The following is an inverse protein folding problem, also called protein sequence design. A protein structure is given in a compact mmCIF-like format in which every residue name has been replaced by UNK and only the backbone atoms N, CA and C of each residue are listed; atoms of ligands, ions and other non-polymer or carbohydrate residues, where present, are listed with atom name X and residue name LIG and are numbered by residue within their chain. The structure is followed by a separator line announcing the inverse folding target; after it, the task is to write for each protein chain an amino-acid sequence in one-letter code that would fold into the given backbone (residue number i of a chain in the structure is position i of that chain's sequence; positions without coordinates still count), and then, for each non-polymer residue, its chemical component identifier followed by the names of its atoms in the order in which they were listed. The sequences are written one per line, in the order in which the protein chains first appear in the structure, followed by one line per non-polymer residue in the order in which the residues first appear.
data_IF_972993500241
#
_entry.id   IF_972993500241
#
_cell.length_a   1.000
_cell.length_b   1.000
_cell.length_c   1.000
_cell.angle_alpha   90.00
_cell.angle_beta   90.00
_cell.angle_gamma   90.00
#
_symmetry.space_group_name_H-M   'P 1'
#
loop_
_entity.id
_entity.type
_entity.pdbx_description
1 polymer ?
#
# COMPACT_ATOMS: atom_id res chain seq x y z
N UNK A 1 -27.51 27.65 45.88
CA UNK A 1 -26.13 28.49 46.31
C UNK A 1 -25.31 27.79 44.92
N UNK A 2 -24.69 28.83 44.35
CA UNK A 2 -24.82 29.46 42.78
C UNK A 2 -23.52 28.50 42.20
N UNK A 3 -24.12 28.42 41.34
CA UNK A 3 -22.51 27.95 39.54
C UNK A 3 -21.78 28.55 39.46
N UNK A 4 -21.31 29.68 40.26
CA UNK A 4 -20.31 30.58 40.03
C UNK A 4 -19.10 30.52 41.04
N UNK A 5 -18.67 29.50 41.09
CA UNK A 5 -17.18 29.53 41.90
C UNK A 5 -16.22 28.50 41.59
N UNK A 6 -16.38 27.74 40.22
CA UNK A 6 -15.72 26.78 39.71
C UNK A 6 -14.95 27.53 38.34
N UNK A 7 -14.86 28.62 37.95
CA UNK A 7 -14.22 29.33 37.42
C UNK A 7 -12.65 30.10 37.58
N UNK A 8 -12.06 29.88 37.99
CA UNK A 8 -11.33 30.21 38.92
C UNK A 8 -9.75 29.95 39.09
N UNK A 9 -9.41 28.51 38.97
CA UNK A 9 -8.60 27.81 39.01
C UNK A 9 -8.22 26.98 37.42
N UNK A 10 -6.99 27.82 36.54
CA UNK A 10 -6.99 27.67 36.05
C UNK A 10 -6.12 26.23 35.30
N UNK A 11 -7.64 25.00 35.39
CA UNK A 11 -6.69 24.09 35.06
C UNK A 11 -7.30 23.93 33.22
N UNK A 12 -5.42 23.84 32.90
CA UNK A 12 -5.88 23.08 31.13
C UNK A 12 -6.17 22.21 31.13
N UNK A 13 -7.15 22.43 30.21
CA UNK A 13 -8.06 21.27 29.07
C UNK A 13 -6.70 20.72 28.61
N UNK A 14 -6.71 19.76 29.85
CA UNK A 14 -5.53 18.72 28.63
C UNK A 14 -6.88 17.92 28.43
N UNK A 15 -6.62 17.54 26.81
CA UNK A 15 -7.14 16.53 26.47
C UNK A 15 -7.25 15.49 26.88
N UNK A 16 -8.51 15.21 27.45
CA UNK A 16 -8.98 13.99 28.26
C UNK A 16 -8.87 13.01 26.67
N UNK A 17 -7.64 12.19 26.18
CA UNK A 17 -7.78 11.44 25.38
C UNK A 17 -7.85 10.07 25.50
N UNK A 18 -8.66 9.52 25.42
CA UNK A 18 -9.06 8.10 25.35
C UNK A 18 -8.44 7.17 25.54
N UNK A 19 -8.00 6.33 26.14
CA UNK A 19 -6.88 5.71 26.31
C UNK A 19 -7.07 4.18 26.04
N UNK A 20 -7.99 3.94 25.28
CA UNK A 20 -7.97 3.14 23.91
C UNK A 20 -7.57 3.43 22.60
N UNK A 21 -7.30 4.95 22.75
CA UNK A 21 -6.69 5.23 21.29
C UNK A 21 -5.42 5.25 21.61
N UNK A 22 -4.79 4.30 21.31
CA UNK A 22 -3.17 3.95 21.40
C UNK A 22 -2.46 4.94 19.99
N UNK A 23 -1.52 5.65 20.44
CA UNK A 23 -0.73 6.35 19.54
C UNK A 23 0.27 6.07 19.38
N UNK A 24 0.32 4.95 20.05
CA UNK A 24 1.87 4.24 19.89
C UNK A 24 1.82 2.92 19.44
N UNK A 25 0.64 2.02 18.87
CA UNK A 25 0.99 1.41 17.80
C UNK A 25 2.10 0.75 16.25
N UNK A 26 2.27 2.25 16.07
CA UNK A 26 3.20 2.30 14.96
C UNK A 26 4.60 2.25 15.36
N UNK A 27 5.18 1.08 15.00
CA UNK A 27 6.57 1.42 15.30
C UNK A 27 7.57 2.69 15.35
N UNK A 28 8.27 3.32 16.25
CA UNK A 28 8.68 4.62 15.93
C UNK A 28 9.68 4.72 15.15
N UNK A 29 10.38 3.62 14.29
CA UNK A 29 11.48 2.96 14.01
C UNK A 29 11.45 3.64 12.18
N UNK A 30 9.61 3.29 11.62
CA UNK A 30 8.83 3.68 10.78
C UNK A 30 8.40 4.85 10.72
N UNK A 31 9.03 5.65 9.57
CA UNK A 31 9.13 6.98 9.05
C UNK A 31 7.57 7.12 8.74
N UNK A 32 7.00 8.06 9.01
CA UNK A 32 5.82 8.71 8.74
C UNK A 32 5.35 8.94 7.10
N UNK A 33 3.89 8.71 6.83
CA UNK A 33 4.14 8.67 5.05
C UNK A 33 3.56 9.89 5.13
N UNK A 34 4.01 10.32 3.71
CA UNK A 34 3.48 12.32 3.54
C UNK A 34 2.37 11.90 3.17
N UNK A 35 1.25 12.71 4.52
CA UNK A 35 0.10 12.96 4.46
C UNK A 35 -1.07 13.19 2.78
N UNK A 36 0.26 14.18 2.40
CA UNK A 36 -0.79 14.59 1.27
C UNK A 36 -1.14 13.48 -0.25
N UNK A 37 0.02 12.61 -0.29
CA UNK A 37 0.14 11.77 -1.03
C UNK A 37 -0.68 10.50 -0.62
N UNK A 38 -0.63 10.23 1.03
CA UNK A 38 -1.32 9.15 1.52
C UNK A 38 -2.52 9.39 1.16
N UNK A 39 -3.78 10.42 1.28
CA UNK A 39 -4.94 11.08 1.07
C UNK A 39 -5.28 10.69 -0.36
N UNK A 40 -4.81 11.31 -1.53
CA UNK A 40 -4.53 10.88 -2.45
C UNK A 40 -4.66 9.03 -3.23
N UNK A 41 -3.83 8.07 -2.35
CA UNK A 41 -3.88 7.24 -2.97
C UNK A 41 -4.73 6.34 -1.99
N UNK A 42 -5.49 6.87 -0.76
CA UNK A 42 -6.66 6.56 -0.67
C UNK A 42 -8.04 6.61 -1.59
N UNK A 43 -7.53 7.66 -2.74
CA UNK A 43 -8.61 7.78 -3.53
C UNK A 43 -8.30 7.00 -4.92
N UNK A 44 -7.03 6.73 -5.29
CA UNK A 44 -7.21 6.53 -6.78
C UNK A 44 -6.19 5.10 -6.41
N UNK A 45 -5.58 4.65 -5.55
CA UNK A 45 -5.02 3.34 -5.47
C UNK A 45 -6.46 2.11 -4.88
N UNK A 46 -7.08 2.21 -5.73
CA UNK A 46 -8.49 1.33 -5.31
C UNK A 46 -8.58 0.72 -6.68
N UNK A 47 -9.93 -0.41 -6.61
CA UNK A 47 -10.37 -1.23 -7.81
C UNK A 47 -11.05 -0.25 -9.28
N UNK A 48 -11.15 -1.24 -9.91
CA UNK A 48 -11.96 -0.40 -11.12
C UNK A 48 -12.97 0.03 -11.14
N UNK A 49 -13.70 -0.30 -10.24
CA UNK A 49 -15.06 0.52 -10.13
C UNK A 49 -15.15 1.41 -8.63
N UNK A 50 -14.38 1.57 -7.70
CA UNK A 50 -14.25 2.34 -6.18
C UNK A 50 -12.96 3.29 -6.29
N UNK A 51 -12.41 3.36 -7.57
CA UNK A 51 -11.66 4.95 -7.57
C UNK A 51 -12.25 5.85 -7.82
N UNK A 52 -11.71 6.83 -7.11
CA UNK A 52 -12.03 8.76 -7.10
C UNK A 52 -11.02 9.22 -7.49
N UNK A 53 -11.09 9.89 -8.90
CA UNK A 53 -10.53 10.80 -9.12
C UNK A 53 -10.37 12.03 -8.07
N UNK A 54 -8.53 12.62 -8.34
CA UNK A 54 -8.89 13.62 -7.79
C UNK A 54 -9.07 15.17 -8.34
N UNK A 55 -9.48 15.77 -7.84
CA UNK A 55 -10.06 17.40 -8.49
C UNK A 55 -8.54 17.91 -8.67
N UNK A 56 -8.55 18.64 -9.46
CA UNK A 56 -7.25 19.43 -10.22
C UNK A 56 -6.93 19.94 -8.82
N UNK A 57 -7.12 21.19 -8.04
CA UNK A 57 -6.34 21.15 -6.94
C UNK A 57 -5.81 20.01 -6.26
N UNK A 58 -6.08 18.95 -5.64
CA UNK A 58 -5.78 17.82 -5.20
C UNK A 58 -4.62 17.06 -6.15
N UNK A 59 -4.98 17.36 -7.54
CA UNK A 59 -3.88 16.95 -8.70
C UNK A 59 -2.34 17.94 -9.08
N UNK A 60 -2.61 18.94 -8.68
CA UNK A 60 -1.76 19.62 -8.51
C UNK A 60 -0.95 19.73 -7.01
N UNK A 61 -1.70 20.11 -5.95
CA UNK A 61 -1.09 19.54 -4.49
C UNK A 61 -0.06 18.65 -4.52
N UNK A 62 -0.65 17.22 -4.91
CA UNK A 62 -0.07 16.13 -5.11
C UNK A 62 1.60 16.28 -5.55
N UNK A 63 1.22 16.07 -7.01
CA UNK A 63 2.36 16.49 -8.13
C UNK A 63 3.48 17.19 -7.30
N UNK A 64 3.18 18.67 -6.79
CA UNK A 64 3.87 19.50 -6.63
C UNK A 64 4.89 19.28 -5.11
N UNK A 65 3.65 18.01 -4.35
CA UNK A 65 5.02 17.36 -3.30
C UNK A 65 5.37 16.84 -3.27
N UNK A 66 5.25 15.82 -4.14
CA UNK A 66 5.92 14.42 -4.97
C UNK A 66 7.48 15.43 -5.50
N UNK A 67 7.55 16.84 -6.69
CA UNK A 67 8.26 17.20 -7.02
C UNK A 67 9.16 18.28 -5.92
N UNK A 68 8.63 18.34 -4.96
CA UNK A 68 9.65 19.21 -3.91
C UNK A 68 10.07 18.22 -2.96
N UNK A 69 9.49 17.36 -2.79
CA UNK A 69 10.24 16.04 -2.33
C UNK A 69 11.30 15.72 -2.53
N UNK A 70 11.08 15.25 -4.17
CA UNK A 70 12.33 14.55 -4.61
C UNK A 70 13.40 15.54 -5.28
N UNK A 71 13.30 16.90 -4.80
CA UNK A 71 13.94 17.76 -5.25
C UNK A 71 14.89 17.65 -3.20
N UNK A 72 14.63 17.13 -2.61
CA UNK A 72 14.76 17.79 -1.13
C UNK A 72 14.46 18.78 -0.52
N UNK A 73 13.26 19.57 -1.03
CA UNK A 73 12.76 20.88 -0.53
C UNK A 73 11.44 21.10 0.08
N UNK A 74 11.56 19.57 1.07
CA UNK A 74 10.63 19.52 2.03
C UNK A 74 11.60 19.30 3.33
N UNK A 75 11.26 20.46 4.23
CA UNK A 75 12.06 20.88 5.39
C UNK A 75 11.52 20.49 6.23
N UNK A 76 10.27 20.84 6.32
CA UNK A 76 9.23 20.69 7.71
C UNK A 76 8.34 19.32 7.49
N UNK A 77 8.12 18.72 6.15
CA UNK A 77 7.16 18.07 6.21
C UNK A 77 7.67 16.26 6.07
N UNK A 78 6.94 15.68 6.31
CA UNK A 78 7.89 13.87 6.00
C UNK A 78 8.05 13.94 4.01
N UNK A 79 8.84 13.62 3.99
CA UNK A 79 9.54 13.25 2.35
C UNK A 79 8.62 11.83 1.64
N UNK A 80 8.39 12.12 0.72
CA UNK A 80 7.14 10.95 0.10
C UNK A 80 8.38 9.89 -0.30
N UNK A 81 7.68 8.69 0.42
CA UNK A 81 8.79 7.44 0.59
C UNK A 81 8.78 6.84 -0.76
N UNK A 82 9.50 5.78 -1.44
CA UNK A 82 9.68 5.36 -2.53
C UNK A 82 8.75 4.03 -2.65
N UNK A 83 8.01 3.47 -1.44
CA UNK A 83 6.82 3.08 -1.47
C UNK A 83 5.95 3.52 -1.84
N UNK A 84 5.64 5.15 -1.59
CA UNK A 84 4.56 5.85 -1.92
C UNK A 84 4.44 6.11 -3.25
N UNK A 85 6.03 6.66 -3.70
CA UNK A 85 5.59 6.23 -5.17
C UNK A 85 5.39 5.78 -6.36
N UNK A 86 5.85 4.31 -5.99
CA UNK A 86 5.53 3.16 -6.70
C UNK A 86 4.14 2.83 -6.31
N UNK A 87 3.07 2.91 -5.67
CA UNK A 87 2.21 2.77 -5.63
C UNK A 87 1.21 3.57 -6.08
N UNK A 88 1.98 5.13 -5.91
CA UNK A 88 0.94 6.40 -6.56
C UNK A 88 1.00 6.19 -8.24
N UNK A 89 1.59 5.90 -8.68
CA UNK A 89 2.27 6.11 -9.79
C UNK A 89 1.27 4.42 -10.73
N UNK A 90 1.72 3.42 -9.93
CA UNK A 90 1.23 2.10 -10.34
C UNK A 90 -0.13 2.47 -10.50
N UNK A 91 -1.32 3.01 -9.62
CA UNK A 91 -2.31 3.40 -9.55
C UNK A 91 -2.74 4.21 -10.78
N UNK A 92 -1.96 5.71 -11.14
CA UNK A 92 -2.34 6.59 -12.28
C UNK A 92 -1.76 6.07 -13.34
N UNK A 93 -0.82 4.66 -13.70
CA UNK A 93 -0.84 4.31 -14.66
C UNK A 93 -1.92 3.38 -15.43
N UNK A 94 -2.40 2.44 -14.72
CA UNK A 94 -3.50 1.12 -14.73
C UNK A 94 -4.51 2.10 -15.04
N UNK A 95 -4.97 2.97 -14.40
CA UNK A 95 -6.37 3.99 -14.74
C UNK A 95 -6.14 4.20 -15.93
N UNK A 96 -5.37 5.13 -16.46
CA UNK A 96 -5.09 5.66 -17.89
C UNK A 96 -5.08 4.45 -18.30
N UNK A 97 -4.59 3.09 -18.57
CA UNK A 97 -4.64 2.41 -19.83
C UNK A 97 -5.53 1.57 -19.93
N UNK A 98 -6.57 0.91 -18.61
CA UNK A 98 -7.01 -0.47 -18.40
C UNK A 98 -8.54 -0.07 -18.05
N UNK A 99 -8.47 0.99 -17.03
CA UNK A 99 -9.83 1.02 -16.37
C UNK A 99 -10.62 1.74 -16.97
N UNK A 100 -12.36 1.62 -16.56
CA UNK A 100 -13.29 1.69 -17.43
C UNK A 100 -13.57 3.86 -17.32
N UNK A 101 -13.67 4.19 -18.26
CA UNK A 101 -13.84 5.86 -18.44
C UNK A 101 -13.85 6.96 -17.29
N UNK A 102 -15.08 5.84 -16.40
CA UNK A 102 -15.69 6.49 -14.78
C UNK A 102 -14.40 6.88 -14.30
N UNK A 103 -13.52 5.65 -14.48
CA UNK A 103 -12.31 5.44 -13.02
C UNK A 103 -11.49 6.05 -13.39
N UNK A 104 -10.92 6.81 -14.90
CA UNK A 104 -10.13 6.65 -15.43
C UNK A 104 -9.40 8.35 -14.83
N UNK A 105 -8.45 8.88 -15.53
CA UNK A 105 -7.80 10.57 -15.39
C UNK A 105 -9.36 11.62 -15.24
N UNK A 106 -9.42 12.12 -14.25
CA UNK A 106 -10.09 13.49 -14.55
C UNK A 106 -9.68 14.25 -15.89
N UNK A 107 -10.23 15.20 -15.89
CA UNK A 107 -9.33 16.62 -17.01
C UNK A 107 -8.25 17.17 -16.12
N UNK A 108 -8.65 17.33 -14.20
CA UNK A 108 -8.22 18.25 -13.55
C UNK A 108 -6.42 17.26 -13.21
N UNK A 109 -6.80 16.35 -13.20
CA UNK A 109 -5.30 14.90 -13.44
C UNK A 109 -4.57 15.09 -14.70
N UNK A 110 -5.29 14.97 -15.72
CA UNK A 110 -5.07 15.30 -17.03
C UNK A 110 -3.85 16.47 -17.24
N UNK A 111 -4.46 17.88 -16.58
CA UNK A 111 -3.68 18.97 -16.65
C UNK A 111 -3.06 18.92 -15.88
N UNK A 112 -2.95 18.48 -14.78
CA UNK A 112 -1.58 19.00 -13.84
C UNK A 112 -0.61 17.57 -14.03
N UNK A 113 -0.62 16.61 -14.98
CA UNK A 113 0.37 15.42 -15.05
C UNK A 113 0.99 16.33 -16.34
N UNK A 114 0.41 16.79 -17.31
CA UNK A 114 0.79 17.53 -18.51
C UNK A 114 1.87 18.92 -17.97
N UNK A 115 1.39 19.57 -17.16
CA UNK A 115 1.80 20.39 -16.17
C UNK A 115 3.49 19.85 -15.39
N UNK A 116 3.28 18.70 -14.41
CA UNK A 116 4.65 18.74 -13.94
C UNK A 116 5.10 17.11 -14.15
N UNK A 117 4.88 16.23 -15.24
CA UNK A 117 5.90 15.45 -16.06
C UNK A 117 6.46 15.59 -16.02
N UNK A 118 7.23 16.68 -17.33
CA UNK A 118 8.30 17.24 -17.78
C UNK A 118 9.66 17.79 -16.50
N UNK A 119 8.82 18.10 -15.62
CA UNK A 119 9.92 18.40 -14.33
C UNK A 119 10.13 16.97 -13.74
N UNK A 120 9.19 16.17 -13.56
CA UNK A 120 9.19 15.02 -12.58
C UNK A 120 10.25 13.83 -13.34
N UNK A 121 10.20 13.65 -14.50
CA UNK A 121 10.82 12.83 -15.22
C UNK A 121 13.02 13.22 -15.60
N UNK A 122 12.99 14.40 -14.93
CA UNK A 122 14.07 14.56 -14.91
C UNK A 122 14.67 15.09 -13.42
N UNK A 123 13.81 13.87 -11.99
CA UNK A 123 14.30 14.21 -11.10
C UNK A 123 13.65 12.40 -10.42
N UNK A 124 12.89 11.99 -10.71
CA UNK A 124 12.25 10.73 -10.27
C UNK A 124 13.78 9.61 -11.17
N UNK A 125 13.91 9.00 -9.88
CA UNK A 125 14.43 7.65 -10.47
C UNK A 125 14.04 6.69 -11.70
N UNK A 126 14.84 6.12 -11.92
CA UNK A 126 14.39 5.64 -13.31
C UNK A 126 13.22 4.32 -13.34
N UNK A 127 13.34 3.86 -12.21
CA UNK A 127 12.28 2.83 -11.70
C UNK A 127 10.66 3.16 -11.41
N UNK A 128 10.67 5.21 -10.77
CA UNK A 128 9.84 5.15 -10.49
C UNK A 128 9.11 5.44 -12.13
N UNK A 129 9.76 5.86 -12.82
CA UNK A 129 9.47 6.74 -14.49
C UNK A 129 8.89 5.54 -15.37
N UNK A 130 9.73 4.35 -14.89
CA UNK A 130 9.07 3.28 -15.66
C UNK A 130 7.81 2.68 -14.56
N UNK A 131 7.89 3.11 -13.59
CA UNK A 131 6.50 2.85 -12.62
C UNK A 131 5.00 3.58 -13.60
N UNK A 132 5.78 5.02 -13.99
CA UNK A 132 4.81 5.96 -14.06
C UNK A 132 4.29 5.67 -15.83
N UNK A 133 5.45 5.15 -16.55
CA UNK A 133 5.55 5.32 -18.05
C UNK A 133 6.31 4.34 -18.48
N UNK A 134 5.52 2.71 -18.60
CA UNK A 134 5.86 1.80 -19.16
C UNK A 134 6.67 2.02 -20.59
N UNK A 135 5.75 2.34 -21.00
CA UNK A 135 5.52 2.16 -22.79
C UNK A 135 6.31 3.78 -23.35
N UNK A 136 6.22 4.77 -22.31
CA UNK A 136 6.61 6.22 -22.56
C UNK A 136 5.70 7.46 -23.55
N UNK A 137 4.51 6.43 -23.25
CA UNK A 137 3.67 7.48 -24.14
C UNK A 137 2.15 8.39 -23.00
N UNK A 138 2.35 7.40 -21.92
CA UNK A 138 0.69 7.33 -20.85
C UNK A 138 0.94 9.09 -20.17
N UNK A 139 2.21 9.08 -19.98
CA UNK A 139 1.94 10.45 -18.94
C UNK A 139 2.89 12.18 -19.69
N UNK A 140 2.17 11.91 -21.93
CA UNK A 140 2.31 12.86 -22.01
C UNK A 140 3.83 13.11 -22.96
N UNK A 141 4.49 13.96 -22.61
CA UNK A 141 5.73 13.89 -23.30
C UNK A 141 6.47 12.46 -23.47
N UNK A 142 6.36 11.61 -24.43
CA UNK A 142 7.63 10.59 -24.73
C UNK A 142 8.69 10.58 -24.14
N UNK A 143 9.02 9.08 -23.13
CA UNK A 143 10.47 9.28 -22.70
C UNK A 143 11.03 7.82 -23.10
N UNK A 144 12.48 7.42 -23.44
CA UNK A 144 12.79 6.79 -23.22
C UNK A 144 13.05 5.78 -22.38
N UNK A 145 12.47 6.29 -21.00
CA UNK A 145 13.43 5.43 -20.30
C UNK A 145 12.67 4.25 -19.57
N UNK A 146 11.11 4.72 -19.96
CA UNK A 146 10.32 3.12 -19.26
C UNK A 146 10.18 2.61 -19.99
N UNK A 147 10.73 2.52 -21.37
CA UNK A 147 10.53 1.14 -22.48
C UNK A 147 11.77 0.26 -22.30
N UNK A 148 12.73 0.98 -22.07
CA UNK A 148 13.77 0.15 -22.00
C UNK A 148 14.16 -0.07 -20.35
N UNK A 149 13.72 0.32 -18.94
CA UNK A 149 13.93 0.35 -18.20
C UNK A 149 13.61 -1.26 -17.92
N UNK A 150 14.82 -2.35 -17.48
CA UNK A 150 15.05 -3.90 -17.12
C UNK A 150 15.04 -4.29 -15.83
N UNK A 151 15.21 -3.14 -14.52
CA UNK A 151 15.76 -3.20 -13.59
C UNK A 151 17.07 -3.18 -13.14
N UNK A 152 17.39 -3.07 -11.90
CA UNK A 152 18.89 -3.11 -11.68
C UNK A 152 19.60 -4.16 -10.64
N UNK A 153 19.07 -5.56 -10.19
CA UNK A 153 19.61 -6.74 -10.02
C UNK A 153 18.29 -7.52 -10.49
N UNK A 154 19.06 -9.04 -10.28
CA UNK A 154 17.76 -10.12 -11.10
C UNK A 154 16.13 -10.10 -10.36
N UNK A 155 16.38 -9.49 -9.13
CA UNK A 155 14.89 -9.64 -8.21
C UNK A 155 14.21 -8.18 -9.32
N UNK A 156 14.62 -6.94 -9.21
CA UNK A 156 13.77 -5.91 -10.25
C UNK A 156 13.55 -6.35 -11.98
N UNK A 157 14.94 -7.32 -12.61
CA UNK A 157 14.09 -7.51 -13.98
C UNK A 157 13.04 -8.48 -13.56
N UNK A 158 13.41 -9.16 -12.74
CA UNK A 158 11.74 -10.27 -13.19
C UNK A 158 10.43 -9.26 -12.25
N UNK A 159 10.44 -9.18 -11.20
CA UNK A 159 9.56 -7.61 -11.34
C UNK A 159 8.66 -6.63 -12.03
N UNK A 160 10.03 -6.34 -13.05
CA UNK A 160 9.99 -5.85 -14.33
C UNK A 160 8.83 -5.79 -15.13
N UNK A 161 9.10 -7.48 -15.41
CA UNK A 161 8.34 -8.63 -16.11
C UNK A 161 7.10 -8.21 -15.96
N UNK A 162 7.26 -9.12 -14.52
CA UNK A 162 5.57 -9.15 -14.61
C UNK A 162 5.03 -7.52 -14.26
N UNK A 163 5.38 -6.52 -14.01
CA UNK A 163 4.65 -5.10 -13.58
C UNK A 163 4.09 -5.07 -15.01
N UNK A 164 4.93 -5.20 -16.33
CA UNK A 164 4.49 -4.57 -17.31
C UNK A 164 3.14 -5.35 -17.73
N UNK A 165 2.93 -6.56 -17.26
CA UNK A 165 1.29 -6.99 -17.77
C UNK A 165 0.32 -6.52 -16.47
N UNK A 166 0.95 -6.37 -15.29
CA UNK A 166 -0.03 -5.78 -14.02
C UNK A 166 -0.22 -4.47 -14.43
N UNK A 167 0.65 -3.28 -14.89
CA UNK A 167 0.73 -2.03 -15.61
C UNK A 167 -0.58 -1.68 -16.63
N UNK A 168 -0.70 -2.75 -17.32
CA UNK A 168 -1.61 -2.71 -18.22
C UNK A 168 -3.14 -3.48 -18.06
N UNK A 169 -3.07 -3.46 -16.55
CA UNK A 169 -4.21 -4.09 -16.06
C UNK A 169 -4.71 -5.54 -16.06
N UNK A 170 -3.32 -5.95 -16.56
CA UNK A 170 -3.43 -8.08 -16.77
C UNK A 170 -3.30 -8.61 -15.84
N UNK A 171 -3.61 -10.20 -15.45
CA UNK A 171 -3.32 -10.30 -14.62
C UNK A 171 -1.92 -11.71 -14.77
N UNK A 172 -1.46 -12.13 -14.02
CA UNK A 172 -0.42 -13.27 -14.03
C UNK A 172 -0.68 -14.92 -13.86
N UNK A 173 0.12 -15.50 -14.20
CA UNK A 173 0.24 -17.01 -14.24
C UNK A 173 0.52 -17.01 -12.79
N UNK A 174 0.15 -18.51 -12.38
CA UNK A 174 0.82 -18.66 -10.89
C UNK A 174 1.59 -19.07 -10.68
N UNK A 175 2.47 -19.35 -11.84
CA UNK A 175 4.43 -19.53 -11.73
C UNK A 175 4.87 -18.47 -11.75
N UNK A 176 4.64 -17.71 -12.44
CA UNK A 176 5.60 -16.00 -12.16
C UNK A 176 4.87 -15.25 -10.83
N UNK A 177 3.73 -15.05 -10.16
CA UNK A 177 3.80 -14.40 -8.85
C UNK A 177 4.32 -15.27 -8.28
N UNK A 178 3.84 -16.94 -8.14
CA UNK A 178 4.98 -17.40 -7.23
C UNK A 178 6.35 -17.45 -6.97
N UNK A 179 6.84 -17.19 -8.78
CA UNK A 179 8.45 -16.96 -8.71
C UNK A 179 8.82 -15.29 -7.99
N UNK A 180 7.95 -14.15 -8.69
CA UNK A 180 8.09 -13.22 -8.25
C UNK A 180 7.99 -12.81 -6.62
N UNK A 181 7.32 -13.68 -5.98
CA UNK A 181 7.33 -13.29 -4.40
C UNK A 181 8.25 -14.03 -3.79
N UNK A 182 8.75 -14.91 -4.25
CA UNK A 182 9.58 -16.18 -3.28
C UNK A 182 11.48 -15.22 -3.40
N UNK A 183 11.58 -14.23 -4.91
CA UNK A 183 12.22 -13.16 -4.80
C UNK A 183 12.36 -12.47 -3.93
N UNK A 184 11.18 -11.84 -3.48
CA UNK A 184 10.85 -10.17 -2.56
C UNK A 184 10.93 -10.78 -1.19
N UNK A 185 10.13 -12.22 -1.15
CA UNK A 185 9.79 -12.90 0.12
C UNK A 185 10.92 -13.74 1.10
N UNK A 186 11.49 -13.68 2.28
CA UNK A 186 10.75 -12.57 2.81
C UNK A 186 11.28 -11.23 3.03
N UNK A 187 10.45 -10.52 3.16
CA UNK A 187 10.99 -9.07 4.01
C UNK A 187 11.95 -9.10 4.90
N UNK A 188 13.20 -9.40 5.21
CA UNK A 188 14.08 -9.61 5.88
C UNK A 188 14.20 -8.16 6.43
N UNK A 189 13.89 -8.38 7.60
CA UNK A 189 13.69 -7.21 8.90
C UNK A 189 15.26 -6.61 8.91
N UNK A 190 16.50 -7.13 8.81
CA UNK A 190 17.56 -7.07 8.93
C UNK A 190 18.54 -6.63 7.97
N UNK A 191 18.13 -7.35 6.61
CA UNK A 191 18.83 -6.68 5.50
C UNK A 191 18.33 -6.40 3.74
N UNK A 192 18.61 -5.48 3.62
CA UNK A 192 18.18 -4.64 2.18
C UNK A 192 17.47 -6.00 1.46
N UNK A 193 15.88 -5.28 1.63
CA UNK A 193 15.21 -6.18 -0.01
C UNK A 193 15.90 -6.15 -0.59
N UNK A 194 16.74 -7.00 -1.84
CA UNK A 194 16.96 -7.26 -3.03
C UNK A 194 16.52 -6.53 -3.95
N UNK A 195 15.24 -6.51 -3.72
CA UNK A 195 14.27 -5.28 -4.50
C UNK A 195 14.10 -4.20 -4.22
N UNK A 196 13.82 -3.40 -5.53
CA UNK A 196 13.29 -1.86 -5.29
C UNK A 196 11.75 -1.94 -4.59
N UNK A 197 11.57 -0.74 -3.44
CA UNK A 197 10.64 -0.81 -2.59
C UNK A 197 9.49 -0.08 -3.37
N UNK A 198 10.20 0.73 -4.36
CA UNK A 198 8.95 0.93 -5.34
C UNK A 198 8.34 0.19 -6.19
N UNK A 199 9.58 -0.76 -6.53
CA UNK A 199 9.01 -1.86 -8.10
C UNK A 199 7.78 -2.86 -7.38
N UNK A 200 8.39 -3.30 -5.66
CA UNK A 200 7.66 -3.84 -4.92
C UNK A 200 5.97 -3.52 -4.16
N UNK A 201 6.19 -2.09 -4.13
CA UNK A 201 5.06 -1.22 -3.80
C UNK A 201 3.99 -0.78 -4.99
N UNK A 202 4.49 -1.04 -6.25
CA UNK A 202 3.51 -0.82 -7.58
C UNK A 202 3.11 -2.12 -7.96
N UNK A 203 3.65 -3.45 -7.43
CA UNK A 203 3.67 -5.04 -7.71
C UNK A 203 2.07 -5.28 -6.76
N UNK A 204 2.28 -5.04 -5.63
CA UNK A 204 1.24 -5.38 -4.82
C UNK A 204 0.02 -4.41 -5.15
N UNK A 205 0.41 -3.29 -4.93
CA UNK A 205 -0.75 -2.34 -5.27
C UNK A 205 -1.65 -2.48 -6.48
N UNK A 206 -0.87 -2.62 -8.10
CA UNK A 206 -1.33 -2.68 -9.12
C UNK A 206 -2.30 -4.35 -9.28
N UNK A 207 -1.74 -5.65 -8.50
CA UNK A 207 -2.27 -6.72 -8.25
C UNK A 207 -3.70 -6.45 -8.02
N UNK A 208 -3.67 -5.79 -6.38
CA UNK A 208 -4.89 -5.26 -5.83
C UNK A 208 -5.84 -4.36 -6.65
N UNK A 209 -5.45 -3.37 -7.57
CA UNK A 209 -6.27 -3.15 -8.45
C UNK A 209 -7.09 -3.51 -9.21
N UNK A 210 -6.36 -4.61 -10.06
CA UNK A 210 -6.40 -5.35 -11.08
C UNK A 210 -7.74 -6.53 -10.65
N UNK A 211 -8.37 -6.19 -9.19
CA UNK A 211 -8.47 -8.03 -8.34
C UNK A 211 -7.65 -8.97 -9.16
N UNK A 212 -6.91 -9.35 -8.36
CA UNK A 212 -6.65 -10.57 -8.07
C UNK A 212 -7.32 -11.87 -8.17
N UNK A 213 -6.78 -12.84 -9.28
CA UNK A 213 -7.66 -13.86 -9.63
C UNK A 213 -7.31 -15.15 -8.29
N UNK A 214 -8.12 -15.89 -8.76
CA UNK A 214 -8.05 -17.40 -7.60
C UNK A 214 -6.83 -17.77 -7.77
N UNK A 215 -6.23 -18.00 -9.19
CA UNK A 215 -4.61 -18.52 -9.26
C UNK A 215 -4.00 -17.88 -8.47
N UNK A 216 -3.77 -16.37 -8.79
CA UNK A 216 -2.89 -15.01 -8.17
C UNK A 216 -2.80 -15.51 -6.63
N UNK A 217 -3.88 -15.46 -6.29
CA UNK A 217 -4.41 -15.90 -4.46
C UNK A 217 -3.81 -17.14 -3.74
N UNK A 218 -3.55 -18.11 -4.89
CA UNK A 218 -3.46 -19.25 -4.62
C UNK A 218 -1.63 -19.41 -4.72
N UNK A 219 -1.26 -18.64 -5.60
CA UNK A 219 0.08 -18.69 -5.50
C UNK A 219 0.97 -17.03 -4.33
N UNK A 220 0.09 -16.62 -4.21
CA UNK A 220 0.44 -15.82 -2.29
C UNK A 220 0.21 -16.71 -1.03
N UNK A 221 -0.53 -17.62 -0.92
CA UNK A 221 -0.40 -18.75 -0.20
C UNK A 221 0.94 -19.48 -0.15
N UNK A 222 1.07 -19.99 -1.66
CA UNK A 222 2.29 -21.02 -1.34
C UNK A 222 3.84 -20.26 -1.35
N UNK A 223 3.63 -19.18 -1.93
CA UNK A 223 4.93 -18.45 -1.61
C UNK A 223 5.02 -18.12 -0.14
N UNK A 224 4.33 -17.79 0.69
CA UNK A 224 4.96 -17.73 1.87
C UNK A 224 4.64 -20.07 2.81
N UNK A 225 3.86 -20.86 2.24
CA UNK A 225 4.15 -21.83 2.70
C UNK A 225 5.46 -22.28 3.02
N UNK A 226 6.30 -22.21 1.57
CA UNK A 226 7.61 -22.51 1.12
C UNK A 226 8.64 -22.31 2.33
N UNK A 227 8.49 -20.78 2.42
CA UNK A 227 9.76 -20.05 3.72
C UNK A 227 9.43 -20.68 4.98
N UNK A 228 8.03 -21.08 5.65
CA UNK A 228 8.11 -21.32 7.20
C UNK A 228 8.58 -22.51 8.07
N UNK A 229 9.18 -23.08 6.43
CA UNK A 229 9.60 -24.94 7.21
C UNK A 229 8.50 -25.99 6.88
N UNK A 230 8.84 -27.24 7.55
CA UNK A 230 7.86 -28.17 7.74
C UNK A 230 6.39 -27.67 8.51
N UNK A 231 5.12 -27.21 8.00
CA UNK A 231 4.14 -27.17 8.93
C UNK A 231 3.85 -27.74 10.02
N UNK A 232 3.80 -27.07 10.92
CA UNK A 232 3.87 -28.13 12.38
C UNK A 232 2.09 -28.77 12.33
N UNK A 233 2.82 -30.28 12.79
CA UNK A 233 1.47 -31.22 12.73
C UNK A 233 0.96 -31.29 14.14
N UNK A 234 -0.34 -30.94 14.75
CA UNK A 234 -1.13 -30.10 15.54
C UNK A 234 -1.39 -32.09 15.92
N UNK A 235 -1.07 -32.61 17.01
CA UNK A 235 -1.67 -34.30 16.84
C UNK A 235 -2.96 -34.06 17.92
N UNK A 236 -4.19 -33.30 16.90
CA UNK A 236 -5.39 -33.42 17.81
C UNK A 236 -6.48 -33.94 16.55
N UNK A 237 -7.09 -34.38 17.08
CA UNK A 237 -8.38 -34.87 16.04
C UNK A 237 -9.13 -33.87 15.33
N UNK A 238 -8.82 -32.48 16.37
CA UNK A 238 -9.73 -31.34 15.38
C UNK A 238 -9.19 -30.29 15.50
N UNK A 239 -9.04 -28.97 14.95
CA UNK A 239 -7.89 -28.39 14.93
C UNK A 239 -9.10 -26.85 14.19
N UNK A 240 -9.51 -25.96 15.01
CA UNK A 240 -10.26 -24.79 14.99
C UNK A 240 -9.38 -23.66 14.48
N UNK A 241 -8.85 -23.52 13.39
CA UNK A 241 -8.09 -21.88 12.92
C UNK A 241 -9.13 -20.84 12.75
N UNK A 242 -8.45 -19.70 13.79
CA UNK A 242 -9.34 -18.25 13.72
C UNK A 242 -8.08 -17.36 13.58
N UNK A 243 -8.14 -16.90 12.01
CA UNK A 243 -7.70 -15.81 11.59
C UNK A 243 -8.96 -14.84 11.13
N UNK A 244 -8.75 -13.57 12.07
CA UNK A 244 -9.86 -12.48 11.33
C UNK A 244 -9.36 -11.77 9.93
N UNK A 245 -10.29 -11.54 8.90
CA UNK A 245 -9.69 -10.62 8.11
C UNK A 245 -9.25 -9.46 8.07
N UNK A 246 -8.58 -8.53 7.67
CA UNK A 246 -8.55 -7.18 7.94
C UNK A 246 -9.51 -6.42 6.98
N UNK A 247 -10.44 -5.73 8.22
CA UNK A 247 -11.89 -5.55 7.74
C UNK A 247 -11.50 -3.91 7.86
N UNK A 248 -10.20 -3.35 8.25
CA UNK A 248 -10.35 -2.05 8.28
C UNK A 248 -10.73 -1.30 9.60
N UNK A 249 -11.52 -1.86 10.51
CA UNK A 249 -12.46 -1.40 11.58
C UNK A 249 -11.08 -1.49 12.94
N UNK A 250 -10.99 -0.10 13.48
CA UNK A 250 -10.34 -0.44 15.03
C UNK A 250 -11.64 -0.04 16.64
N UNK A 251 -12.47 -0.46 15.66
CA UNK A 251 -13.72 -0.01 16.80
C UNK A 251 -14.80 -1.26 17.32
N UNK A 252 -13.90 -2.17 16.50
CA UNK A 252 -14.69 -3.54 16.71
C UNK A 252 -13.92 -4.33 17.85
N UNK A 253 -14.70 -5.02 19.36
CA UNK A 253 -14.39 -5.80 20.16
C UNK A 253 -13.95 -7.24 19.08
N UNK A 254 -12.86 -7.78 19.64
CA UNK A 254 -12.10 -8.90 18.53
C UNK A 254 -13.19 -10.18 19.44
N UNK A 255 -13.89 -10.37 18.82
CA UNK A 255 -15.11 -11.24 19.65
C UNK A 255 -13.97 -13.08 19.46
N UNK A 256 -13.73 -13.17 18.16
CA UNK A 256 -12.78 -14.26 18.33
C UNK A 256 -11.90 -14.78 19.11
N UNK A 257 -11.20 -14.05 19.77
CA UNK A 257 -10.62 -14.14 20.98
C UNK A 257 -11.30 -14.45 22.31
N UNK A 258 -12.09 -14.25 22.50
CA UNK A 258 -13.55 -15.15 23.06
C UNK A 258 -13.88 -16.39 22.71
N UNK A 259 -14.36 -16.50 21.60
CA UNK A 259 -14.71 -17.65 21.18
C UNK A 259 -13.58 -18.71 21.19
N UNK A 260 -12.36 -18.43 20.80
CA UNK A 260 -11.58 -19.73 21.32
C UNK A 260 -10.71 -19.67 22.09
N UNK A 261 -11.15 -19.22 23.47
CA UNK A 261 -11.12 -19.36 24.71
C UNK A 261 -12.28 -20.17 25.40
N UNK A 262 -13.16 -19.69 24.85
CA UNK A 262 -14.50 -20.69 25.58
C UNK A 262 -14.64 -21.71 24.89
N UNK A 263 -14.22 -22.10 23.77
CA UNK A 263 -13.72 -23.11 22.74
C UNK A 263 -12.76 -24.47 23.38
N UNK A 264 -11.88 -24.10 23.56
CA UNK A 264 -10.44 -24.10 24.29
C UNK A 264 -11.41 -24.75 25.99
N UNK A 265 -11.76 -24.04 26.62
CA UNK A 265 -12.38 -24.54 27.54
C UNK A 265 -13.73 -26.11 27.53
N UNK A 266 -13.84 -26.07 26.60
CA UNK A 266 -14.81 -27.37 26.38
C UNK A 266 -13.67 -28.70 25.87
N UNK A 267 -12.18 -28.28 25.96
CA UNK A 267 -11.61 -29.00 25.36
C UNK A 267 -11.11 -29.50 24.02
N UNK A 268 -11.99 -28.44 23.16
CA UNK A 268 -11.40 -28.26 21.87
C UNK A 268 -10.33 -27.51 21.41
N UNK A 269 -9.66 -28.13 20.25
CA UNK A 269 -7.94 -27.57 19.97
C UNK A 269 -8.71 -26.20 19.53
N UNK A 270 -7.63 -25.29 19.50
CA UNK A 270 -8.11 -24.03 18.58
C UNK A 270 -6.44 -22.96 18.00
N UNK A 271 -6.48 -22.60 17.53
CA UNK A 271 -4.84 -21.75 16.90
C UNK A 271 -5.86 -20.72 15.92
N UNK A 272 -5.04 -19.43 17.26
CA UNK A 272 -5.31 -18.36 16.81
C UNK A 272 -3.68 -17.50 15.81
N UNK A 273 -4.45 -16.84 14.78
CA UNK A 273 -2.92 -16.28 14.42
C UNK A 273 -3.77 -14.98 14.00
N UNK A 274 -2.63 -13.93 14.06
CA UNK A 274 -2.90 -12.28 13.50
C UNK A 274 -1.62 -11.68 13.85
N UNK A 275 -2.09 -10.40 13.23
CA UNK A 275 -0.86 -9.42 13.38
C UNK A 275 -1.03 -8.81 14.78
N UNK A 276 0.07 -8.14 15.56
CA UNK A 276 -0.27 -7.07 16.33
C UNK A 276 -0.57 -6.04 16.06
N UNK A 277 -0.25 -5.50 14.95
CA UNK A 277 -0.95 -4.00 14.16
C UNK A 277 -1.02 -4.00 12.57
N UNK A 278 -2.04 -3.39 12.01
CA UNK A 278 -2.39 -2.99 10.86
C UNK A 278 -2.96 -1.81 10.69
N UNK A 279 -2.30 -0.91 9.90
CA UNK A 279 -3.03 0.56 9.68
C UNK A 279 -4.40 0.79 9.26
N UNK A 280 -5.17 1.64 10.18
CA UNK A 280 -6.82 1.60 9.64
C UNK A 280 -6.98 2.10 8.45
N UNK A 281 -8.40 1.30 7.69
CA UNK A 281 -8.25 1.92 6.27
C UNK A 281 -8.56 3.53 6.48
N UNK A 282 -7.95 3.95 5.36
CA UNK A 282 -8.36 5.45 5.25
C UNK A 282 -10.08 5.70 5.10
N UNK A 283 -10.39 6.13 5.99
CA UNK A 283 -12.10 6.18 5.56
C UNK A 283 -12.22 7.64 5.11
N UNK A 284 -11.97 8.20 3.60
CA UNK A 284 -12.18 9.39 3.02
C UNK A 284 -13.90 9.04 3.26
#
# INVERSE_FOLDING_TARGET
MDSATIDELGLLETDIQNPTVSSSYRNPKYRKPNQTVLEAQAKVCTGPTQTRALTEEQAFKVLDTILRSAKGELKDEEQVSKAQLGAFFAAMTIRANAFPEETQWSEGETRAMNTYWPHLVRVLSPDIIFIADPEGSIMGVGNSIGPHYVGNCTNDMRLVGALREVLAGGHLGYEEVQGVLKDVLPLKLENETSASESLLSAFLIGQRMNRETDRELKAYCLAFDDELGLRPIADVRSLTHYGEPYDGNTRYFRSTLFVAAVRSCYGESCLLHGVEWMPPKVIS
#
